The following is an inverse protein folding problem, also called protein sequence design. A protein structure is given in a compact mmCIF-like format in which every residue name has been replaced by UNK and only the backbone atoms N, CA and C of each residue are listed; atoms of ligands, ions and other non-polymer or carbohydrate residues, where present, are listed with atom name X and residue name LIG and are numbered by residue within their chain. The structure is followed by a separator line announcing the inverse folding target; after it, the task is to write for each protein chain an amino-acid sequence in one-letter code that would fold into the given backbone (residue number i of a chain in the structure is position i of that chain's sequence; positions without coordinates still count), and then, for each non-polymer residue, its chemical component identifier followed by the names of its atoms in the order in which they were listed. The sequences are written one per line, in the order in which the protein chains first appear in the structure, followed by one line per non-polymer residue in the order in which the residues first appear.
data_IF_297058363540
#
_entry.id   IF_297058363540
#
_cell.length_a   1.000
_cell.length_b   1.000
_cell.length_c   1.000
_cell.angle_alpha   90.00
_cell.angle_beta   90.00
_cell.angle_gamma   90.00
#
_symmetry.space_group_name_H-M   'P 1'
#
loop_
_entity.id
_entity.type
_entity.pdbx_description
1 polymer ?
#
# COMPACT_ATOMS: atom_id res chain seq x y z
N UNK A 1 -3.18 -39.83 -30.00
CA UNK A 1 -2.52 -39.74 -28.81
C UNK A 1 -2.66 -37.75 -28.84
N UNK A 2 -3.22 -37.53 -27.73
CA UNK A 2 -3.48 -36.07 -27.71
C UNK A 2 -2.63 -35.39 -26.39
N UNK A 3 -1.95 -34.55 -27.72
CA UNK A 3 -0.94 -33.55 -26.68
C UNK A 3 -1.76 -32.59 -26.28
N UNK A 4 -1.88 -32.36 -24.67
CA UNK A 4 -2.60 -31.25 -24.14
C UNK A 4 -1.18 -30.44 -23.83
N UNK A 5 -1.17 -29.20 -24.90
CA UNK A 5 0.14 -28.35 -23.88
C UNK A 5 -0.83 -27.49 -22.94
N UNK A 6 -0.28 -27.91 -22.13
CA UNK A 6 -0.32 -26.57 -20.73
C UNK A 6 0.60 -25.45 -21.02
N UNK A 7 0.23 -24.56 -22.17
CA UNK A 7 1.13 -22.95 -22.30
C UNK A 7 0.02 -22.34 -20.72
N UNK A 8 0.61 -22.66 -19.60
CA UNK A 8 0.62 -21.26 -18.63
C UNK A 8 1.79 -20.17 -18.95
N UNK A 9 0.63 -19.49 -19.75
CA UNK A 9 1.32 -17.55 -19.91
C UNK A 9 0.98 -17.07 -18.45
N UNK A 10 1.93 -17.15 -17.78
CA UNK A 10 2.21 -16.55 -16.55
C UNK A 10 2.17 -15.17 -16.93
N UNK A 11 0.96 -14.24 -16.27
CA UNK A 11 1.14 -12.84 -16.67
C UNK A 11 2.24 -12.39 -16.41
N UNK A 12 3.18 -11.97 -17.56
CA UNK A 12 4.50 -11.47 -17.11
C UNK A 12 4.32 -10.06 -16.66
N UNK A 13 3.24 -9.47 -16.41
CA UNK A 13 3.00 -8.44 -16.35
C UNK A 13 2.75 -7.56 -15.08
N UNK A 14 2.74 -8.43 -13.31
CA UNK A 14 2.55 -7.70 -12.38
C UNK A 14 3.68 -7.07 -11.32
N UNK A 15 4.74 -6.75 -11.67
CA UNK A 15 5.42 -6.08 -10.90
C UNK A 15 5.01 -5.62 -9.47
N UNK A 16 5.66 -5.60 -8.43
CA UNK A 16 5.48 -5.55 -6.90
C UNK A 16 6.88 -6.02 -6.09
N UNK A 17 7.19 -4.63 -5.54
CA UNK A 17 8.29 -5.05 -4.77
C UNK A 17 7.95 -3.81 -3.54
N UNK A 18 9.14 -4.27 -2.37
CA UNK A 18 9.69 -3.15 -1.45
C UNK A 18 10.85 -3.78 -1.05
N UNK A 19 11.65 -2.76 -0.79
CA UNK A 19 13.12 -3.17 -0.83
C UNK A 19 13.44 -1.96 0.68
N UNK A 20 14.19 -2.23 1.82
CA UNK A 20 14.33 -2.13 2.79
C UNK A 20 15.78 -1.96 2.77
N UNK A 21 16.40 -0.46 3.32
CA UNK A 21 17.81 -0.35 3.08
C UNK A 21 17.57 0.21 4.97
N UNK A 22 18.60 -0.57 5.42
CA UNK A 22 19.16 -0.01 6.89
C UNK A 22 20.28 0.55 6.86
N UNK A 23 20.65 1.66 7.87
CA UNK A 23 21.45 2.48 7.40
C UNK A 23 22.49 2.30 8.90
N UNK A 24 23.72 2.86 9.03
CA UNK A 24 24.19 3.15 10.39
C UNK A 24 23.85 4.05 11.24
N UNK A 25 23.07 4.93 11.02
CA UNK A 25 22.49 6.19 11.42
C UNK A 25 20.89 6.57 10.74
N UNK A 26 20.24 7.37 11.57
CA UNK A 26 19.21 8.56 11.41
C UNK A 26 19.98 9.08 9.97
N UNK A 27 20.96 9.73 10.77
CA UNK A 27 21.71 10.77 9.89
C UNK A 27 21.49 10.62 8.05
N UNK A 28 22.35 9.51 8.08
CA UNK A 28 22.98 8.58 6.62
C UNK A 28 21.35 8.24 6.31
N UNK A 29 20.16 7.89 7.23
CA UNK A 29 19.37 7.23 5.85
C UNK A 29 18.31 8.89 5.82
N UNK A 30 18.49 9.76 6.23
CA UNK A 30 17.74 11.03 5.56
C UNK A 30 18.04 11.70 4.51
N UNK A 31 20.09 11.46 4.73
CA UNK A 31 20.05 11.64 3.32
C UNK A 31 19.97 10.72 2.18
N UNK A 32 20.67 9.33 2.57
CA UNK A 32 19.93 8.75 1.32
C UNK A 32 18.51 8.61 1.08
N UNK A 33 17.78 8.64 2.00
CA UNK A 33 16.17 9.21 1.35
C UNK A 33 16.06 10.56 0.41
N UNK A 34 17.19 11.77 1.12
CA UNK A 34 16.81 12.70 0.40
C UNK A 34 17.54 12.63 -1.07
N UNK A 35 18.14 12.05 -1.20
CA UNK A 35 19.34 11.65 -2.57
C UNK A 35 18.12 10.70 -3.61
N UNK A 36 17.76 10.05 -2.88
CA UNK A 36 16.42 8.63 -3.55
C UNK A 36 15.45 10.07 -3.86
N UNK A 37 14.71 10.65 -3.30
CA UNK A 37 13.67 11.85 -3.77
C UNK A 37 14.10 12.59 -4.48
N UNK A 38 15.37 13.67 -4.81
CA UNK A 38 15.96 13.92 -5.92
C UNK A 38 15.79 13.11 -6.77
N UNK A 39 16.62 12.12 -6.64
CA UNK A 39 16.91 11.53 -8.30
C UNK A 39 15.70 10.89 -9.04
N UNK A 40 14.72 10.52 -7.92
CA UNK A 40 12.90 10.32 -8.72
C UNK A 40 12.19 11.37 -9.06
N UNK A 41 13.17 12.67 -8.53
CA UNK A 41 11.89 13.70 -8.85
C UNK A 41 12.72 13.89 -10.54
N UNK A 42 13.51 14.16 -10.55
CA UNK A 42 14.51 14.71 -11.58
C UNK A 42 13.71 13.30 -12.87
N UNK A 43 13.47 12.19 -12.31
CA UNK A 43 12.88 11.09 -13.77
C UNK A 43 11.51 11.26 -13.88
N UNK A 44 11.00 12.11 -13.42
CA UNK A 44 9.47 12.50 -12.77
C UNK A 44 9.28 13.42 -13.68
N UNK A 45 10.34 14.38 -13.36
CA UNK A 45 10.16 15.87 -14.56
C UNK A 45 10.74 15.47 -16.07
N UNK A 46 11.12 14.08 -16.44
CA UNK A 46 12.18 13.94 -17.93
C UNK A 46 10.52 13.42 -18.32
N UNK A 47 10.00 12.47 -17.37
CA UNK A 47 9.43 11.59 -18.45
C UNK A 47 8.52 12.30 -18.95
N UNK A 48 8.41 11.60 -20.61
CA UNK A 48 7.37 11.90 -21.49
C UNK A 48 6.04 10.68 -21.35
N UNK A 49 6.07 9.46 -20.78
CA UNK A 49 5.28 8.61 -20.76
C UNK A 49 5.59 7.44 -19.65
N UNK A 50 4.73 6.66 -19.14
CA UNK A 50 5.26 6.17 -18.07
C UNK A 50 5.55 4.64 -18.55
N UNK A 51 5.12 4.09 -19.87
CA UNK A 51 5.39 3.03 -20.89
C UNK A 51 6.55 3.11 -21.67
N UNK A 52 7.48 4.40 -21.72
CA UNK A 52 8.47 4.29 -22.13
C UNK A 52 9.36 3.32 -21.79
N UNK A 53 9.86 2.64 -22.91
CA UNK A 53 10.47 1.54 -22.33
C UNK A 53 12.21 2.34 -22.37
N UNK A 54 12.31 3.50 -22.77
CA UNK A 54 13.64 4.21 -23.07
C UNK A 54 13.79 4.99 -21.61
N UNK A 55 15.36 4.76 -21.10
CA UNK A 55 15.86 5.36 -20.06
C UNK A 55 15.62 7.02 -20.46
N UNK A 56 15.31 7.86 -19.75
CA UNK A 56 15.69 9.15 -19.35
C UNK A 56 16.76 9.67 -19.17
N UNK A 57 17.43 10.87 -19.54
CA UNK A 57 18.43 11.44 -19.46
C UNK A 57 19.29 11.14 -17.74
N UNK A 58 18.01 11.23 -16.81
CA UNK A 58 18.15 11.55 -15.52
C UNK A 58 18.87 9.97 -15.22
N UNK A 59 17.67 8.94 -15.47
CA UNK A 59 18.23 7.68 -15.26
C UNK A 59 20.12 7.17 -16.11
N UNK A 60 20.14 7.51 -16.92
CA UNK A 60 21.35 7.56 -17.81
C UNK A 60 22.52 8.03 -16.77
N UNK A 61 22.26 9.51 -16.24
CA UNK A 61 23.18 10.34 -15.12
C UNK A 61 23.23 9.55 -14.54
N UNK A 62 22.47 9.01 -13.36
CA UNK A 62 22.27 8.38 -12.36
C UNK A 62 23.03 7.26 -12.50
N UNK A 63 22.80 6.15 -13.44
CA UNK A 63 23.21 5.05 -13.72
C UNK A 63 24.80 5.37 -13.91
N UNK A 64 25.29 6.29 -14.29
CA UNK A 64 26.87 6.51 -14.42
C UNK A 64 27.20 6.88 -12.84
N UNK A 65 26.76 7.72 -12.44
CA UNK A 65 27.05 8.49 -11.47
C UNK A 65 27.53 7.46 -10.24
N UNK A 66 26.37 6.51 -9.90
CA UNK A 66 26.67 5.47 -9.01
C UNK A 66 27.49 4.09 -9.77
N UNK A 67 27.55 4.15 -10.72
CA UNK A 67 28.05 2.87 -11.33
C UNK A 67 27.20 1.49 -10.76
N UNK A 68 25.98 1.67 -11.72
CA UNK A 68 24.81 0.33 -11.52
C UNK A 68 24.20 0.03 -12.83
N UNK A 69 24.09 -0.83 -12.81
CA UNK A 69 22.78 -1.45 -13.98
C UNK A 69 21.87 -0.88 -14.13
N UNK A 70 21.93 0.01 -15.15
CA UNK A 70 20.43 0.45 -15.13
C UNK A 70 19.55 0.47 -16.93
N UNK A 71 19.13 -0.83 -17.42
CA UNK A 71 18.37 -1.35 -18.54
C UNK A 71 16.85 -0.42 -18.97
N UNK A 72 16.06 -0.01 -18.45
CA UNK A 72 14.83 0.18 -18.60
C UNK A 72 14.62 1.19 -17.93
N UNK A 73 13.26 2.10 -18.32
CA UNK A 73 12.58 3.49 -16.99
C UNK A 73 12.04 2.60 -16.38
N UNK A 74 12.45 3.49 -14.83
CA UNK A 74 10.66 2.78 -13.96
C UNK A 74 9.57 3.16 -14.16
N UNK A 75 8.82 2.66 -14.93
CA UNK A 75 7.74 2.57 -15.03
C UNK A 75 6.47 2.39 -13.69
N UNK A 76 6.94 2.00 -12.38
CA UNK A 76 6.35 1.95 -11.70
C UNK A 76 6.30 3.55 -10.61
N UNK A 77 7.32 4.64 -10.96
CA UNK A 77 7.69 5.60 -10.74
C UNK A 77 6.39 6.36 -10.86
N UNK A 78 5.57 6.95 -10.04
CA UNK A 78 4.62 8.26 -10.38
C UNK A 78 5.38 9.45 -9.94
N UNK A 79 5.61 9.24 -8.39
CA UNK A 79 5.86 10.38 -7.84
C UNK A 79 6.78 10.20 -6.36
N UNK A 80 8.17 11.05 -6.93
CA UNK A 80 9.31 10.34 -5.54
C UNK A 80 8.76 10.09 -4.24
N UNK A 81 7.64 11.31 -3.54
CA UNK A 81 7.05 11.35 -2.83
C UNK A 81 6.55 9.88 -2.23
N UNK A 82 5.88 9.33 -2.72
CA UNK A 82 4.50 7.89 -2.46
C UNK A 82 5.77 6.86 -2.40
N UNK A 83 6.47 6.56 -3.02
CA UNK A 83 7.78 5.46 -3.22
C UNK A 83 8.79 5.46 -2.24
N UNK A 84 9.12 6.74 -1.61
CA UNK A 84 10.68 6.71 -0.25
C UNK A 84 10.10 7.30 1.02
N UNK A 85 9.98 6.14 1.65
CA UNK A 85 9.59 6.70 3.10
C UNK A 85 11.31 6.52 3.73
N UNK A 86 11.53 7.69 4.32
CA UNK A 86 12.87 7.14 6.22
C UNK A 86 11.49 7.07 7.44
N UNK A 87 12.20 6.12 7.95
CA UNK A 87 11.97 5.86 9.33
C UNK A 87 13.44 5.26 10.31
N UNK A 88 13.51 6.24 11.36
CA UNK A 88 14.82 5.93 11.90
C UNK A 88 15.25 5.91 10.86
N UNK A 89 17.10 5.14 11.15
CA UNK A 89 18.13 4.61 10.60
C UNK A 89 17.27 3.70 9.25
N UNK A 90 16.33 3.71 8.49
CA UNK A 90 15.77 2.73 7.62
C UNK A 90 15.25 3.79 7.02
N UNK A 91 15.40 3.31 5.48
CA UNK A 91 14.97 3.83 4.37
C UNK A 91 14.19 2.48 3.64
N UNK A 92 12.70 2.58 2.86
CA UNK A 92 11.89 2.03 2.43
C UNK A 92 11.20 2.53 0.58
N UNK A 93 11.65 1.40 0.13
CA UNK A 93 11.46 1.79 -1.23
C UNK A 93 10.43 0.84 -2.29
N UNK A 94 9.23 1.22 -2.23
CA UNK A 94 7.95 0.12 -2.69
C UNK A 94 7.49 0.64 -4.15
N UNK A 95 7.11 -0.35 -4.80
CA UNK A 95 6.45 -0.57 -6.10
C UNK A 95 5.03 0.02 -6.08
N UNK A 96 4.55 1.17 -5.77
CA UNK A 96 3.10 2.12 -5.69
C UNK A 96 2.39 1.07 -6.43
N UNK A 97 2.71 0.83 -7.69
CA UNK A 97 1.53 -0.03 -8.58
C UNK A 97 1.86 -1.41 -9.03
N UNK A 98 0.92 -1.96 -8.25
CA UNK A 98 0.58 -3.41 -7.84
C UNK A 98 0.83 -4.07 -9.88
N UNK A 99 1.44 -3.71 -10.78
CA UNK A 99 1.80 -4.00 -12.26
C UNK A 99 2.94 -2.73 -12.98
N UNK A 100 3.82 -3.30 -12.46
CA UNK A 100 5.12 -2.98 -13.17
C UNK A 100 5.97 -4.43 -13.92
N UNK A 101 6.60 -3.44 -15.05
CA UNK A 101 7.51 -4.16 -15.83
C UNK A 101 8.82 -4.29 -15.17
N UNK A 102 9.48 -3.33 -14.37
CA UNK A 102 10.50 -3.29 -13.81
C UNK A 102 10.50 -4.01 -12.06
N UNK A 103 11.46 -4.79 -12.04
CA UNK A 103 11.64 -5.19 -10.60
C UNK A 103 12.72 -4.33 -9.95
N UNK A 104 12.99 -4.46 -8.98
CA UNK A 104 13.79 -3.69 -7.40
C UNK A 104 14.80 -3.98 -7.90
N UNK A 105 16.10 -4.37 -9.00
CA UNK A 105 17.16 -4.42 -9.36
C UNK A 105 17.81 -3.12 -8.88
N UNK A 106 17.24 -2.07 -9.67
CA UNK A 106 18.08 -0.92 -9.78
C UNK A 106 18.15 -0.19 -8.28
N UNK A 107 17.20 -0.38 -7.72
CA UNK A 107 17.26 -0.05 -6.19
C UNK A 107 17.91 -0.64 -5.44
N UNK A 108 17.99 -2.28 -5.31
CA UNK A 108 18.90 -3.41 -4.42
C UNK A 108 20.30 -2.73 -5.23
N UNK A 109 20.81 -2.31 -6.37
CA UNK A 109 22.04 -1.86 -6.78
C UNK A 109 22.03 -0.30 -5.65
N UNK A 110 21.25 0.51 -5.90
CA UNK A 110 21.35 2.02 -5.48
C UNK A 110 21.49 1.91 -4.21
N UNK A 111 21.00 1.26 -3.30
CA UNK A 111 20.85 1.47 -1.87
C UNK A 111 22.09 1.50 -1.10
N UNK A 112 23.26 -0.23 -1.63
CA UNK A 112 24.20 -0.18 -0.75
C UNK A 112 25.60 0.99 -1.35
N UNK A 113 25.14 1.27 -3.11
CA UNK A 113 25.80 2.49 -2.92
C UNK A 113 25.64 3.91 -2.34
N UNK A 114 24.64 3.94 -1.27
CA UNK A 114 24.43 4.80 -0.47
C UNK A 114 24.60 4.66 0.88
N UNK A 115 25.11 3.48 1.22
CA UNK A 115 25.63 2.75 2.20
C UNK A 115 24.33 1.55 3.07
N UNK A 116 23.77 1.65 2.82
CA UNK A 116 22.48 0.45 3.76
C UNK A 116 23.03 -0.70 3.33
N UNK A 117 22.22 -1.64 4.59
CA UNK A 117 22.55 -3.04 4.26
C UNK A 117 20.94 -3.51 4.06
N UNK A 118 20.80 -3.44 2.52
CA UNK A 118 19.55 -3.99 2.02
C UNK A 118 18.81 -5.44 2.39
N UNK A 119 17.33 -5.42 2.47
CA UNK A 119 16.52 -6.67 2.37
C UNK A 119 15.98 -6.31 1.52
N UNK A 120 15.28 -7.30 0.13
CA UNK A 120 14.50 -7.19 -0.50
C UNK A 120 13.45 -7.78 -0.86
N UNK A 121 11.80 -7.91 -0.68
CA UNK A 121 10.68 -8.64 -1.15
C UNK A 121 9.96 -8.31 -2.46
N UNK A 122 9.84 -9.05 -3.08
CA UNK A 122 9.64 -9.10 -4.40
C UNK A 122 8.51 -10.27 -5.32
N UNK A 123 8.31 -9.83 -6.79
CA UNK A 123 7.27 -10.43 -7.06
C UNK A 123 7.34 -11.93 -8.06
N UNK A 124 8.15 -12.70 -7.35
CA UNK A 124 8.48 -14.24 -7.52
C UNK A 124 8.63 -14.83 -5.91
N UNK A 125 9.46 -13.97 -5.28
CA UNK A 125 9.80 -14.27 -3.92
C UNK A 125 8.44 -15.44 -2.97
N UNK A 126 8.31 -16.26 -3.15
CA UNK A 126 7.86 -16.91 -2.05
C UNK A 126 8.13 -16.37 -0.56
N UNK A 127 8.01 -15.27 -0.47
CA UNK A 127 8.51 -13.99 0.67
C UNK A 127 7.21 -13.18 0.82
N UNK A 128 7.76 -12.33 2.70
CA UNK A 128 6.68 -11.28 2.77
C UNK A 128 7.66 -10.26 3.53
N UNK A 129 7.82 -9.26 3.41
CA UNK A 129 8.43 -8.27 4.80
C UNK A 129 7.18 -8.12 5.92
N UNK A 130 8.06 -9.07 7.02
CA UNK A 130 7.28 -9.12 7.74
C UNK A 130 7.88 -7.85 9.37
N UNK A 131 6.70 -6.93 9.65
CA UNK A 131 7.49 -6.12 10.55
C UNK A 131 6.98 -6.50 11.70
N UNK A 132 7.65 -6.56 12.76
CA UNK A 132 7.59 -6.79 14.19
C UNK A 132 7.66 -5.29 15.20
N UNK A 133 6.68 -5.04 15.27
CA UNK A 133 6.48 -3.36 16.35
C UNK A 133 6.29 -3.45 18.04
N UNK A 134 7.29 -2.89 18.41
CA UNK A 134 6.94 -3.10 19.66
C UNK A 134 7.43 -1.59 20.39
N UNK A 135 6.03 -1.27 21.39
CA UNK A 135 6.05 -0.03 21.75
C UNK A 135 5.87 -0.42 23.60
N UNK A 136 6.56 0.74 23.95
CA UNK A 136 6.56 0.80 25.42
C UNK A 136 5.58 1.85 25.42
N UNK A 137 4.74 1.55 26.63
CA UNK A 137 3.11 2.55 27.34
C UNK A 137 3.29 2.90 28.22
N UNK A 138 2.84 4.33 28.43
CA UNK A 138 3.06 5.42 30.12
C UNK A 138 2.81 4.24 31.12
N UNK A 139 1.85 3.34 30.98
CA UNK A 139 0.80 2.74 31.96
C UNK A 139 0.51 1.40 31.44
N UNK A 140 0.75 0.43 32.00
CA UNK A 140 0.11 -1.50 31.44
C UNK A 140 -1.61 -1.03 30.85
N UNK A 141 -2.34 -0.37 31.62
CA UNK A 141 -3.72 -0.12 30.88
C UNK A 141 -3.80 0.25 30.05
N UNK A 142 -2.76 0.99 29.42
CA UNK A 142 -2.85 1.50 27.80
C UNK A 142 -2.16 0.81 27.19
N UNK A 143 -1.19 -0.52 27.19
CA UNK A 143 -1.07 -1.59 26.87
C UNK A 143 -2.11 -2.61 26.78
N UNK A 144 -3.14 -2.91 27.52
CA UNK A 144 -4.05 -3.60 27.42
C UNK A 144 -5.20 -3.00 26.73
N UNK A 145 -5.55 -1.83 26.55
CA UNK A 145 -6.56 -1.03 25.48
C UNK A 145 -6.15 -0.98 24.32
N UNK A 146 -4.83 -0.80 23.66
CA UNK A 146 -4.06 -1.24 22.98
C UNK A 146 -4.07 -2.02 21.85
N UNK A 147 -3.90 -3.09 22.73
CA UNK A 147 -3.67 -4.78 22.46
C UNK A 147 -5.58 -4.85 21.97
N UNK A 148 -6.14 -5.00 22.96
CA UNK A 148 -7.65 -4.92 22.52
C UNK A 148 -8.39 -4.34 21.26
N UNK A 149 -7.64 -2.84 21.24
CA UNK A 149 -7.94 -1.94 19.78
C UNK A 149 -7.62 -2.48 18.73
N UNK A 150 -5.81 -3.31 19.24
CA UNK A 150 -5.48 -3.77 18.06
C UNK A 150 -6.07 -5.39 17.38
N UNK A 151 -6.49 -6.17 18.61
CA UNK A 151 -6.98 -7.33 18.20
C UNK A 151 -7.98 -7.18 17.69
N UNK A 152 -9.15 -6.37 17.50
CA UNK A 152 -10.15 -6.11 17.25
C UNK A 152 -10.47 -6.11 15.99
N UNK A 153 -9.50 -5.29 15.55
CA UNK A 153 -8.88 -4.78 14.21
C UNK A 153 -8.78 -6.46 13.46
N UNK A 154 -7.67 -7.13 14.15
CA UNK A 154 -7.16 -7.71 13.21
C UNK A 154 -8.02 -9.12 13.41
N UNK A 155 -8.60 -9.77 14.13
CA UNK A 155 -10.22 -10.17 14.00
C UNK A 155 -11.38 -9.95 13.28
N UNK A 156 -11.55 -8.74 12.62
CA UNK A 156 -12.11 -8.17 11.51
C UNK A 156 -11.58 -8.46 10.47
N UNK A 157 -10.10 -8.10 10.46
CA UNK A 157 -9.38 -7.94 8.94
C UNK A 157 -9.51 -9.94 8.39
N UNK A 158 -9.15 -10.59 9.57
CA UNK A 158 -8.57 -12.25 9.29
C UNK A 158 -10.66 -12.43 8.54
N UNK A 159 -11.62 -11.96 9.73
CA UNK A 159 -12.86 -12.48 9.05
C UNK A 159 -13.33 -11.64 7.57
N UNK A 160 -12.85 -10.63 7.23
CA UNK A 160 -13.22 -10.03 5.85
C UNK A 160 -12.70 -10.89 5.13
N UNK A 161 -11.35 -11.47 5.05
CA UNK A 161 -10.03 -12.29 4.08
C UNK A 161 -10.82 -13.44 4.06
N UNK A 162 -11.40 -14.41 5.21
CA UNK A 162 -12.29 -15.56 5.06
C UNK A 162 -13.11 -15.61 4.22
N UNK A 163 -14.10 -13.85 4.07
CA UNK A 163 -15.43 -13.82 3.63
C UNK A 163 -15.12 -14.30 2.13
N UNK A 164 -15.94 -15.19 1.19
CA UNK A 164 -16.09 -15.41 -0.36
C UNK A 164 -16.50 -14.09 -1.32
N UNK A 165 -17.36 -13.52 -0.44
CA UNK A 165 -18.10 -12.43 -0.71
C UNK A 165 -16.85 -10.78 -0.36
N UNK A 166 -15.16 -11.00 -0.26
CA UNK A 166 -15.12 -9.73 0.32
C UNK A 166 -14.88 -8.37 -0.15
N UNK A 167 -14.76 -8.87 -1.66
CA UNK A 167 -14.68 -7.79 -2.71
C UNK A 167 -15.92 -6.96 -2.98
N UNK A 168 -17.05 -7.31 -2.27
CA UNK A 168 -17.76 -6.31 -2.14
C UNK A 168 -18.25 -6.20 -0.47
N UNK A 169 -17.91 -6.51 0.37
CA UNK A 169 -17.57 -6.01 1.82
C UNK A 169 -16.92 -5.00 2.44
N UNK A 170 -17.31 -3.92 2.78
CA UNK A 170 -16.25 -3.25 3.52
C UNK A 170 -15.73 -3.51 4.24
N UNK A 171 -14.33 -3.63 4.12
CA UNK A 171 -13.09 -4.17 4.60
C UNK A 171 -12.71 -2.60 6.07
N UNK A 172 -12.13 -3.94 7.22
CA UNK A 172 -12.26 -3.01 8.51
C UNK A 172 -11.11 -2.19 8.57
N UNK A 173 -11.55 -0.83 8.89
CA UNK A 173 -10.59 0.04 9.44
C UNK A 173 -9.82 0.45 10.21
N UNK A 174 -8.08 0.47 9.77
CA UNK A 174 -7.24 0.12 10.62
C UNK A 174 -7.19 1.15 11.93
N UNK A 175 -6.69 1.35 13.21
CA UNK A 175 -7.05 2.65 13.79
C UNK A 175 -6.01 3.60 13.44
N UNK A 176 -4.55 3.02 13.10
CA UNK A 176 -4.17 4.11 12.61
C UNK A 176 -4.28 4.69 10.75
N UNK A 177 -5.49 4.22 10.30
CA UNK A 177 -5.70 4.97 9.16
C UNK A 177 -5.33 6.12 8.69
N UNK A 178 -6.40 6.79 9.81
CA UNK A 178 -6.26 8.50 9.91
C UNK A 178 -4.64 9.02 9.91
N UNK A 179 -3.46 8.50 10.64
CA UNK A 179 -2.33 9.02 10.72
C UNK A 179 -1.35 9.09 9.44
N UNK A 180 -2.06 8.55 7.95
CA UNK A 180 -1.87 8.56 6.46
C UNK A 180 -1.38 9.92 6.30
N UNK A 181 -0.48 9.82 5.84
CA UNK A 181 0.36 11.33 5.44
C UNK A 181 -1.05 12.12 4.49
N UNK A 182 -0.83 13.27 4.32
CA UNK A 182 -1.46 13.91 4.05
C UNK A 182 -2.55 14.38 4.25
N UNK A 183 -2.82 14.59 5.93
CA UNK A 183 -4.10 15.06 5.96
C UNK A 183 -5.03 16.35 6.10
N UNK A 184 -5.84 16.24 5.46
CA UNK A 184 -6.77 17.40 5.25
C UNK A 184 -7.19 17.27 6.54
N UNK A 185 -6.84 18.89 6.96
CA UNK A 185 -7.21 19.35 8.47
C UNK A 185 -9.13 19.12 8.25
N UNK A 186 -9.45 17.93 8.84
CA UNK A 186 -10.84 17.51 8.34
C UNK A 186 -10.79 16.63 10.29
N UNK A 187 -12.02 16.85 10.71
CA UNK A 187 -12.73 16.70 11.70
C UNK A 187 -12.96 15.27 11.66
N UNK A 188 -12.27 13.78 12.67
CA UNK A 188 -12.53 12.46 12.75
C UNK A 188 -13.82 12.15 12.60
N UNK A 189 -15.16 13.29 12.95
CA UNK A 189 -16.82 12.84 12.77
C UNK A 189 -17.29 13.17 10.81
N UNK A 190 -16.00 14.35 10.45
CA UNK A 190 -16.28 14.68 8.78
C UNK A 190 -15.88 13.53 7.72
N UNK A 191 -14.92 12.62 8.86
CA UNK A 191 -14.73 11.32 8.16
C UNK A 191 -15.37 10.52 7.93
N UNK A 192 -15.99 9.87 9.27
CA UNK A 192 -17.01 9.07 9.25
C UNK A 192 -18.19 9.36 8.89
N UNK A 193 -19.10 10.64 8.86
CA UNK A 193 -19.58 11.11 8.00
C UNK A 193 -19.68 10.68 6.35
N UNK A 194 -18.37 10.87 5.92
CA UNK A 194 -17.67 10.64 4.29
C UNK A 194 -17.69 9.17 4.41
N UNK A 195 -17.62 8.23 4.96
CA UNK A 195 -17.45 6.89 4.75
C UNK A 195 -18.68 6.47 5.08
N UNK A 196 -19.59 6.72 6.01
CA UNK A 196 -20.80 6.38 5.75
C UNK A 196 -21.57 6.56 4.48
N UNK A 197 -21.44 7.91 4.20
CA UNK A 197 -22.08 8.00 3.10
C UNK A 197 -21.48 7.27 1.47
N UNK A 198 -20.14 7.20 1.26
CA UNK A 198 -19.51 5.85 0.46
C UNK A 198 -19.86 4.43 0.91
N UNK A 199 -20.34 4.58 1.80
CA UNK A 199 -21.09 2.96 2.36
C UNK A 199 -22.24 2.91 2.07
N UNK A 200 -23.16 3.64 1.87
CA UNK A 200 -24.69 3.89 1.58
C UNK A 200 -24.74 4.39 -0.03
N UNK A 201 -23.63 4.86 -0.72
CA UNK A 201 -23.51 4.97 -2.14
C UNK A 201 -23.01 3.48 -2.69
N UNK A 202 -22.34 2.86 -2.39
CA UNK A 202 -22.01 1.88 -2.65
C UNK A 202 -22.99 0.74 -2.14
N UNK A 203 -23.57 0.40 -1.42
CA UNK A 203 -25.17 -0.24 -1.23
C UNK A 203 -25.99 -0.14 -2.71
N UNK A 204 -25.94 1.06 -3.27
CA UNK A 204 -27.00 1.91 -3.68
C UNK A 204 -26.25 1.34 -5.46
N UNK A 205 -25.11 1.30 -5.46
CA UNK A 205 -24.36 0.71 -6.78
C UNK A 205 -25.02 -0.81 -6.67
N UNK A 206 -24.76 -1.54 -5.90
CA UNK A 206 -24.77 -2.84 -5.93
C UNK A 206 -25.91 -3.29 -6.02
N UNK A 207 -27.05 -2.36 -5.87
CA UNK A 207 -28.83 -2.88 -5.50
C UNK A 207 -28.69 -2.38 -7.22
N UNK A 208 -28.41 -1.74 -7.88
CA UNK A 208 -28.56 -1.02 -9.63
C UNK A 208 -27.95 -2.23 -10.32
N UNK A 209 -26.54 -2.62 -9.61
CA UNK A 209 -25.93 -4.30 -10.60
C UNK A 209 -26.51 -5.19 -10.56
N UNK A 210 -27.47 -5.71 -9.17
CA UNK A 210 -28.50 -6.47 -9.11
C UNK A 210 -29.97 -6.57 -9.98
N UNK A 211 -30.35 -5.22 -10.20
CA UNK A 211 -31.61 -4.95 -11.00
C UNK A 211 -31.24 -5.33 -12.23
N UNK A 212 -29.46 -4.67 -13.18
CA UNK A 212 -29.10 -5.19 -14.06
C UNK A 212 -28.83 -6.41 -14.61
N UNK A 213 -28.48 -7.26 -13.35
CA UNK A 213 -28.05 -8.84 -13.46
C UNK A 213 -29.73 -9.54 -13.60
N UNK A 214 -30.59 -9.17 -12.51
CA UNK A 214 -32.03 -9.24 -12.70
C UNK A 214 -32.69 -9.47 -14.49
N UNK A 215 -32.31 -8.63 -14.71
CA UNK A 215 -32.82 -7.76 -15.93
C UNK A 215 -31.73 -8.81 -17.50
N UNK A 216 -31.30 -9.61 -16.93
CA UNK A 216 -30.01 -10.62 -17.82
C UNK A 216 -28.81 -9.78 -18.37
N UNK A 217 -28.51 -8.67 -17.86
CA UNK A 217 -27.58 -7.77 -18.08
C UNK A 217 -26.41 -7.96 -18.16
N UNK A 218 -25.90 -8.99 -18.55
CA UNK A 218 -24.29 -9.45 -18.11
C UNK A 218 -23.23 -9.06 -18.86
N UNK A 219 -22.33 -8.35 -18.58
CA UNK A 219 -21.02 -7.63 -18.89
C UNK A 219 -21.78 -6.38 -20.07
N UNK A 220 -20.88 -5.24 -20.80
CA UNK A 220 -20.91 -4.22 -21.29
C UNK A 220 -21.38 -4.46 -23.05
N UNK A 221 -22.48 -4.71 -23.61
CA UNK A 221 -22.43 -4.62 -25.35
C UNK A 221 -22.66 -3.06 -25.32
N UNK A 222 -21.62 -1.98 -25.80
CA UNK A 222 -21.71 -0.85 -26.19
C UNK A 222 -22.74 -0.28 -27.09
N UNK A 223 -23.72 -0.94 -27.08
CA UNK A 223 -24.61 -0.71 -28.51
C UNK A 223 -26.15 -0.96 -27.82
N UNK A 224 -26.93 -0.94 -26.49
CA UNK A 224 -28.23 -0.93 -26.19
C UNK A 224 -28.19 0.90 -25.74
N UNK A 225 -29.40 1.00 -26.67
CA UNK A 225 -29.29 2.84 -26.29
C UNK A 225 -30.06 2.94 -24.83
N UNK A 226 -30.62 1.84 -24.67
CA UNK A 226 -31.20 1.60 -22.52
C UNK A 226 -29.89 1.83 -21.91
N UNK A 227 -29.09 0.99 -22.47
CA UNK A 227 -27.60 0.64 -21.56
C UNK A 227 -26.63 1.95 -21.72
N UNK A 228 -26.55 2.50 -22.72
CA UNK A 228 -26.01 3.63 -22.46
C UNK A 228 -26.93 4.84 -22.28
N UNK A 229 -27.78 4.73 -21.64
CA UNK A 229 -29.24 5.81 -21.18
C UNK A 229 -29.30 5.39 -19.29
N UNK A 230 -28.92 4.24 -19.16
CA UNK A 230 -28.46 3.85 -17.46
C UNK A 230 -27.18 4.49 -17.30
N UNK A 231 -25.97 3.75 -17.90
CA UNK A 231 -24.92 4.33 -17.99
C UNK A 231 -24.48 5.56 -17.86
N UNK A 232 -25.43 5.84 -18.67
CA UNK A 232 -25.49 8.02 -18.48
C UNK A 232 -26.24 8.55 -16.97
N UNK A 233 -27.20 8.01 -17.04
CA UNK A 233 -27.73 8.07 -15.61
C UNK A 233 -26.92 8.00 -14.29
N UNK A 234 -26.25 6.67 -14.45
CA UNK A 234 -25.17 6.42 -13.76
C UNK A 234 -23.90 7.25 -13.34
N UNK A 235 -24.01 7.75 -14.07
CA UNK A 235 -22.33 8.89 -14.61
C UNK A 235 -23.50 10.12 -14.31
N UNK A 236 -24.57 10.64 -14.33
CA UNK A 236 -25.09 11.72 -14.25
C UNK A 236 -24.81 12.03 -12.32
N UNK A 237 -25.79 10.65 -11.87
CA UNK A 237 -25.93 10.54 -10.28
C UNK A 237 -24.57 10.40 -9.59
N UNK A 238 -23.73 9.69 -10.47
CA UNK A 238 -21.73 9.68 -9.78
C UNK A 238 -21.41 11.34 -9.87
N UNK A 239 -21.50 11.90 -10.60
CA UNK A 239 -21.16 13.44 -11.42
C UNK A 239 -20.94 14.42 -10.27
N UNK A 240 -21.95 14.91 -9.00
CA UNK A 240 -21.42 15.39 -8.28
C UNK A 240 -21.30 15.07 -7.16
N UNK A 241 -20.56 14.12 -7.36
CA UNK A 241 -19.82 13.07 -6.14
C UNK A 241 -17.98 12.65 -6.59
N UNK A 242 -17.72 12.98 -8.20
CA UNK A 242 -16.70 12.97 -8.63
C UNK A 242 -15.36 13.88 -8.58
N UNK A 243 -16.20 14.84 -8.06
CA UNK A 243 -14.91 16.49 -8.16
C UNK A 243 -15.23 17.21 -6.93
N UNK A 244 -16.22 16.61 -5.56
CA UNK A 244 -16.34 17.79 -4.55
C UNK A 244 -15.09 17.68 -3.65
N UNK A 245 -14.76 18.37 -2.60
CA UNK A 245 -13.42 17.88 -1.83
C UNK A 245 -14.46 16.47 -0.38
N UNK A 246 -15.15 16.67 -0.89
CA UNK A 246 -16.02 15.50 -0.16
C UNK A 246 -14.92 14.20 -0.91
N UNK A 247 -15.31 14.00 -1.75
CA UNK A 247 -15.32 12.89 -3.10
C UNK A 247 -13.55 12.48 -3.10
N UNK A 248 -12.99 13.46 -3.16
CA UNK A 248 -11.57 13.76 -3.03
C UNK A 248 -10.87 13.10 -1.63
N UNK A 249 -11.31 13.81 -1.08
CA UNK A 249 -11.71 13.46 0.87
C UNK A 249 -11.86 11.45 1.25
N UNK A 250 -12.84 11.37 0.12
CA UNK A 250 -13.89 10.00 0.28
C UNK A 250 -12.46 8.61 -0.98
N UNK A 251 -12.01 9.18 -1.73
CA UNK A 251 -11.00 8.52 -2.62
C UNK A 251 -10.10 8.66 -2.31
N UNK A 252 -8.92 10.26 -1.32
CA UNK A 252 -7.96 9.38 -0.25
C UNK A 252 -8.19 8.87 0.96
N UNK A 253 -10.01 8.37 1.27
CA UNK A 253 -10.17 7.59 2.40
C UNK A 253 -10.22 6.38 2.16
N UNK A 254 -10.69 5.84 0.42
CA UNK A 254 -10.65 4.97 0.06
C UNK A 254 -9.03 3.82 -0.38
N UNK A 255 -8.30 5.09 -0.74
CA UNK A 255 -6.82 4.89 -0.76
C UNK A 255 -5.97 4.68 0.69
N UNK A 256 -6.10 5.84 1.52
CA UNK A 256 -5.76 5.21 2.93
C UNK A 256 -5.88 4.15 3.29
N UNK A 257 -6.79 3.93 3.27
CA UNK A 257 -7.51 2.40 3.98
C UNK A 257 -7.36 1.21 2.83
N UNK A 258 -7.05 1.20 1.88
CA UNK A 258 -6.73 -0.04 1.12
C UNK A 258 -5.20 -0.02 1.24
N UNK A 259 -4.32 0.80 1.56
CA UNK A 259 -2.82 0.75 1.63
C UNK A 259 -2.62 0.94 3.40
N UNK A 260 -3.24 0.99 4.07
CA UNK A 260 -3.04 1.13 5.43
C UNK A 260 -3.30 -0.31 6.28
N UNK A 261 -3.67 -1.32 5.22
CA UNK A 261 -3.69 -2.49 6.33
C UNK A 261 -2.63 -3.25 5.92
N UNK A 262 -2.44 -4.69 6.98
CA UNK A 262 -1.64 -5.83 6.76
C UNK A 262 -2.40 -6.70 5.53
N UNK A 263 -1.56 -6.89 4.72
CA UNK A 263 -1.82 -8.36 3.75
C UNK A 263 -1.88 -9.57 4.81
N UNK A 264 -3.02 -10.63 4.96
CA UNK A 264 -3.02 -11.30 5.85
C UNK A 264 -2.46 -13.13 5.02
N UNK A 265 -1.65 -12.50 4.11
CA UNK A 265 -1.36 -14.10 3.22
C UNK A 265 0.13 -14.49 4.21
N UNK A 266 0.55 -14.35 5.06
CA UNK A 266 0.76 -15.14 6.30
C UNK A 266 0.20 -16.49 6.71
N UNK A 267 1.11 -17.42 6.39
CA UNK A 267 1.03 -18.85 7.20
C UNK A 267 1.02 -18.27 8.52
N UNK A 268 1.59 -17.25 9.26
CA UNK A 268 1.60 -16.76 10.78
C UNK A 268 0.98 -15.69 10.68
N UNK A 269 -0.18 -15.82 11.38
CA UNK A 269 -1.11 -14.87 12.08
C UNK A 269 -0.37 -13.13 12.25
N UNK A 270 -1.21 -11.93 11.95
CA UNK A 270 -1.02 -11.39 12.51
C UNK A 270 -1.26 -11.27 13.93
N UNK A 271 -0.36 -10.92 14.99
CA UNK A 271 -0.96 -10.74 16.77
C UNK A 271 -0.64 -9.71 17.35
N UNK A 272 -1.64 -9.57 18.44
CA UNK A 272 -1.02 -8.25 19.09
C UNK A 272 -1.07 -8.69 20.72
N UNK A 273 0.01 -8.68 21.32
CA UNK A 273 -0.33 -8.93 22.98
C UNK A 273 0.64 -7.79 23.97
N UNK A 274 -0.53 -7.65 24.93
CA UNK A 274 0.19 -6.61 26.20
C UNK A 274 1.00 -7.45 27.07
N UNK A 275 2.41 -6.90 27.49
CA UNK A 275 3.71 -7.46 28.23
C UNK A 275 3.83 -6.23 29.34
N UNK A 276 3.24 -6.23 30.57
CA UNK A 276 3.62 -5.56 31.09
C UNK A 276 3.17 -3.76 30.92
N UNK A 277 4.49 -3.08 30.79
CA UNK A 277 4.26 -2.04 30.07
C UNK A 277 5.21 -1.62 28.56
N UNK A 278 4.16 -2.84 27.91
CA UNK A 278 5.14 -3.19 26.23
C UNK A 278 3.90 -3.68 25.76
N UNK A 279 3.49 -3.08 24.16
CA UNK A 279 2.53 -3.52 23.06
C UNK A 279 3.73 -4.21 22.48
N UNK A 280 3.46 -5.35 21.84
CA UNK A 280 3.94 -6.19 21.14
C UNK A 280 3.21 -6.61 19.96
N UNK A 281 3.36 -5.77 18.32
CA UNK A 281 2.87 -6.11 17.59
C UNK A 281 3.38 -6.87 16.44
N UNK A 282 2.90 -8.31 16.26
CA UNK A 282 3.42 -9.12 15.56
C UNK A 282 3.13 -9.34 14.12
N UNK A 283 4.40 -9.97 13.33
CA UNK A 283 4.05 -10.44 11.69
C UNK A 283 2.84 -9.56 11.10
N UNK A 284 3.19 -8.09 11.66
CA UNK A 284 2.52 -7.12 10.15
C UNK A 284 2.97 -7.38 9.07
N UNK A 285 2.39 -7.88 7.70
CA UNK A 285 2.69 -7.82 6.45
C UNK A 285 1.89 -6.52 5.90
N UNK A 286 2.32 -5.28 5.66
CA UNK A 286 1.92 -3.99 4.60
C UNK A 286 1.83 -4.29 2.79
N UNK A 287 2.67 -5.59 2.60
CA UNK A 287 2.91 -5.48 1.73
C UNK A 287 3.36 -4.87 0.75
N UNK A 288 3.03 -3.94 -0.55
CA UNK A 288 3.60 -2.96 -1.19
C UNK A 288 3.35 -1.29 -0.45
N UNK A 289 2.62 -1.60 0.44
CA UNK A 289 2.16 -0.34 0.90
C UNK A 289 3.18 -0.33 2.48
N UNK A 290 4.00 -0.82 2.46
CA UNK A 290 4.84 -0.75 3.95
C UNK A 290 5.34 0.62 3.79
N UNK A 291 5.93 1.58 2.77
CA UNK A 291 5.83 3.02 3.39
C UNK A 291 5.08 3.62 3.25
N UNK A 292 3.67 3.27 3.36
CA UNK A 292 2.85 3.91 4.06
C UNK A 292 2.32 3.68 5.13
N UNK A 293 1.71 2.28 5.40
CA UNK A 293 0.79 1.66 6.79
C UNK A 293 1.71 1.53 8.02
N UNK A 294 3.29 1.03 8.29
CA UNK A 294 3.99 1.20 9.10
C UNK A 294 4.48 2.52 9.72
N UNK A 295 4.48 4.02 8.98
CA UNK A 295 4.39 5.01 9.50
C UNK A 295 3.34 5.45 9.93
N UNK A 296 2.11 5.37 9.66
CA UNK A 296 0.86 5.55 9.92
C UNK A 296 0.87 4.89 11.40
N UNK A 297 1.08 3.87 11.52
CA UNK A 297 1.16 2.77 12.67
C UNK A 297 2.10 3.24 13.83
N UNK A 298 3.30 3.59 13.46
CA UNK A 298 3.86 4.20 14.17
C UNK A 298 3.69 5.73 14.82
N UNK A 299 3.13 6.23 14.30
CA UNK A 299 2.79 7.94 14.60
C UNK A 299 1.26 7.69 15.46
N UNK A 300 -0.07 6.61 15.32
CA UNK A 300 -0.78 6.32 16.15
C UNK A 300 -0.25 6.28 17.08
N UNK A 301 0.65 4.73 17.38
CA UNK A 301 1.14 4.77 18.56
C UNK A 301 2.12 5.71 19.61
N UNK A 302 2.31 6.62 18.85
CA UNK A 302 3.57 8.05 19.35
C UNK A 302 2.31 8.91 19.97
N UNK A 303 1.08 9.35 19.19
CA UNK A 303 0.18 9.80 19.76
C UNK A 303 -0.68 9.48 21.28
N UNK A 304 -0.67 8.23 20.85
CA UNK A 304 -1.03 7.42 22.07
C UNK A 304 -0.22 7.53 23.47
N UNK A 305 1.19 8.43 23.19
CA UNK A 305 2.07 8.43 24.18
C UNK A 305 3.31 6.92 24.21
N UNK A 306 3.23 6.23 23.25
CA UNK A 306 4.21 5.53 23.16
C UNK A 306 5.07 5.85 22.85
N UNK A 307 6.61 5.31 23.53
CA UNK A 307 7.78 4.91 22.80
C UNK A 307 8.20 3.66 21.69
N UNK A 308 8.26 3.96 20.72
CA UNK A 308 8.09 2.99 19.73
C UNK A 308 9.25 2.29 18.93
N UNK A 309 9.40 1.37 18.72
CA UNK A 309 11.02 0.90 18.19
C UNK A 309 10.31 -0.51 17.30
N UNK A 310 10.81 -0.82 16.14
CA UNK A 310 10.48 -1.91 14.76
C UNK A 310 11.30 -2.20 14.19
N UNK A 311 11.37 -3.78 13.97
CA UNK A 311 12.22 -4.83 13.05
C UNK A 311 11.45 -4.78 12.37
N UNK A 312 11.99 -5.16 11.18
CA UNK A 312 11.49 -5.85 9.45
C UNK A 312 12.55 -6.53 9.36
N UNK A 313 11.67 -8.24 9.00
CA UNK A 313 12.60 -8.97 8.89
C UNK A 313 11.43 -9.66 7.10
N UNK A 314 12.80 -9.82 6.34
CA UNK A 314 12.17 -10.90 5.01
C UNK A 314 11.89 -12.42 5.60
N UNK A 315 10.56 -12.85 5.67
CA UNK A 315 10.42 -13.81 5.67
C UNK A 315 10.03 -14.71 4.59
N UNK A 316 10.69 -15.73 4.36
CA UNK A 316 9.86 -17.22 3.68
C UNK A 316 8.30 -17.52 3.81
N UNK A 317 7.80 -17.76 2.61
CA UNK A 317 6.13 -18.71 2.53
C UNK A 317 6.77 -19.67 2.84
N UNK A 318 7.68 -20.31 2.37
CA UNK A 318 8.14 -21.43 2.28
C UNK A 318 8.57 -22.33 3.65
N UNK A 319 8.47 -22.52 4.49
CA UNK A 319 8.95 -23.51 5.57
C UNK A 319 8.14 -24.93 6.31
#
# INVERSE_FOLDING_TARGET
MKISIWQQFGSNHSSDFTVVGTFKSVSDAEQAAQTLLEIFGYIVEQRIDIYDAKLVPAEVWYAEQYNIAWDRHLDWLYNADQQVTQLENTVIVSSYVASTWMGAAVIDELLPKLGASVQQDGEMSNGGLIVTVTARVPHSATAQRLEQVTNDYLSALASYLDSPDYTSMPSPISPWAFYFVGKPEVSEDAIVAAYNDQQANHKKLESIREEMRQLGINGVPDKVPRISELQQKHNDMAKPFINTEKSKLADWYFWAFSNAKPYAYTDTPSTSHAAGDKLIIENLNFGINLVQGLPALIRWLRDEGCTVDFSIELKSWES
#
